data_IF_170536844844
#
_entry.id   IF_170536844844
#
_cell.length_a   1.000
_cell.length_b   1.000
_cell.length_c   1.000
_cell.angle_alpha   90.00
_cell.angle_beta   90.00
_cell.angle_gamma   90.00
#
_symmetry.space_group_name_H-M   'P 1'
#
loop_
_entity.id
_entity.type
_entity.pdbx_description
1 polymer ?
#
# COMPACT_ATOMS: atom_id res chain seq x y z
N UNK A 1 -7.09 13.34 16.10
CA UNK A 1 -7.09 14.28 17.09
C UNK A 1 -8.70 14.59 16.12
N UNK A 2 -9.08 15.99 16.54
CA UNK A 2 -10.23 16.73 16.63
C UNK A 2 -9.68 17.91 15.74
N UNK A 3 -10.50 17.67 14.75
CA UNK A 3 -10.25 19.02 13.54
C UNK A 3 -11.58 19.88 13.89
N UNK A 4 -11.66 21.37 13.61
CA UNK A 4 -12.66 22.57 13.14
C UNK A 4 -12.45 22.74 11.93
N UNK A 5 -13.40 23.12 10.99
CA UNK A 5 -13.57 23.67 9.75
C UNK A 5 -12.53 25.28 9.89
N UNK A 6 -10.82 24.85 8.62
CA UNK A 6 -9.97 25.63 8.22
C UNK A 6 -8.74 25.49 9.14
N UNK A 7 -9.11 24.51 10.35
CA UNK A 7 -8.02 24.23 10.86
C UNK A 7 -6.74 23.11 9.97
N UNK A 8 -5.68 23.25 10.09
CA UNK A 8 -4.68 22.80 9.36
C UNK A 8 -3.70 21.94 10.22
N UNK A 9 -2.78 20.62 10.00
CA UNK A 9 -2.34 19.76 10.69
C UNK A 9 -0.98 19.29 9.87
N UNK A 10 0.19 19.74 10.45
CA UNK A 10 1.55 19.05 9.64
C UNK A 10 1.36 17.32 10.08
N UNK A 11 1.49 16.88 9.27
CA UNK A 11 2.18 15.65 9.35
C UNK A 11 2.87 14.87 8.13
N UNK A 12 3.86 14.91 8.41
CA UNK A 12 5.70 14.10 7.69
C UNK A 12 5.48 15.18 6.37
N UNK A 13 5.63 16.44 6.79
CA UNK A 13 5.61 17.95 6.00
C UNK A 13 5.01 18.12 5.16
N UNK A 14 3.87 17.35 4.79
CA UNK A 14 2.37 17.67 4.72
C UNK A 14 1.63 18.57 5.43
N UNK A 15 1.02 19.35 4.59
CA UNK A 15 -0.25 20.09 5.60
C UNK A 15 -1.62 19.69 5.04
N UNK A 16 -2.65 19.59 6.07
CA UNK A 16 -3.56 18.76 6.13
C UNK A 16 -4.66 19.99 6.52
N UNK A 17 -5.41 20.82 5.74
CA UNK A 17 -6.35 21.82 5.76
C UNK A 17 -7.70 21.09 6.11
N UNK A 18 -8.76 20.99 7.09
CA UNK A 18 -10.07 20.17 7.26
C UNK A 18 -11.08 21.82 6.49
N UNK A 19 -12.00 21.77 5.57
CA UNK A 19 -12.57 22.44 4.90
C UNK A 19 -13.77 22.48 5.42
N UNK A 20 -14.12 21.60 6.15
CA UNK A 20 -15.13 21.23 6.85
C UNK A 20 -15.81 19.59 6.41
N UNK A 21 -17.40 19.20 6.64
CA UNK A 21 -17.89 18.30 6.15
C UNK A 21 -19.21 18.25 5.52
N UNK A 22 -19.54 17.36 4.55
CA UNK A 22 -21.10 17.73 4.11
C UNK A 22 -21.78 15.92 3.96
N UNK A 23 -22.71 16.08 4.79
CA UNK A 23 -23.91 15.40 4.50
C UNK A 23 -24.69 15.08 3.22
N UNK A 24 -24.73 13.64 3.15
CA UNK A 24 -25.58 13.38 2.05
C UNK A 24 -26.03 11.87 2.04
N UNK A 25 -27.01 11.30 0.86
CA UNK A 25 -27.48 10.17 1.34
C UNK A 25 -27.43 9.44 -0.45
N UNK A 26 -26.52 8.57 -0.68
CA UNK A 26 -26.14 7.64 -0.74
C UNK A 26 -27.69 6.87 -1.43
N UNK A 27 -28.03 5.42 -2.76
CA UNK A 27 -28.78 4.82 -2.86
C UNK A 27 -29.52 3.94 -1.37
N UNK A 28 -28.68 3.51 -0.69
CA UNK A 28 -28.90 2.63 0.56
C UNK A 28 -28.32 2.88 1.85
N UNK A 29 -27.66 4.08 1.41
CA UNK A 29 -26.77 4.65 3.06
C UNK A 29 -26.45 6.14 2.95
N UNK A 30 -26.00 6.82 4.28
CA UNK A 30 -26.41 8.28 4.79
C UNK A 30 -24.72 8.06 4.40
N UNK A 31 -24.31 9.30 4.49
CA UNK A 31 -22.75 9.64 4.22
C UNK A 31 -22.41 10.91 5.09
N UNK A 32 -21.08 11.23 5.59
CA UNK A 32 -20.28 12.09 5.66
C UNK A 32 -19.06 11.96 5.21
N UNK A 33 -18.85 13.25 4.31
CA UNK A 33 -17.91 13.50 3.58
C UNK A 33 -16.76 14.42 3.97
N UNK A 34 -15.97 14.58 4.35
CA UNK A 34 -14.85 15.25 4.70
C UNK A 34 -13.90 15.60 3.62
N UNK A 35 -13.67 17.29 3.48
CA UNK A 35 -13.11 17.99 2.74
C UNK A 35 -11.56 18.02 2.84
N UNK A 36 -10.58 17.71 2.43
CA UNK A 36 -9.28 17.93 2.90
C UNK A 36 -8.17 18.52 2.02
N UNK A 37 -7.68 19.20 1.64
CA UNK A 37 -6.61 20.39 1.38
C UNK A 37 -5.19 19.37 1.60
N UNK A 38 -4.88 18.69 0.94
CA UNK A 38 -2.72 18.58 1.32
C UNK A 38 -2.13 19.31 0.78
N UNK A 39 -1.46 20.17 1.58
CA UNK A 39 -0.13 21.01 0.53
C UNK A 39 1.07 20.37 1.41
N UNK A 40 2.15 20.93 0.56
CA UNK A 40 3.74 20.95 1.06
C UNK A 40 4.39 22.02 0.22
N UNK A 41 5.00 22.35 1.32
CA UNK A 41 5.64 23.90 0.96
C UNK A 41 4.79 24.75 0.03
N UNK A 42 3.43 24.73 -0.03
CA UNK A 42 2.75 25.97 0.21
C UNK A 42 1.93 25.68 -1.41
N UNK A 43 2.38 24.47 -1.69
CA UNK A 43 1.75 23.64 -3.35
C UNK A 43 0.53 23.15 -2.89
N UNK A 44 0.00 22.51 -3.27
CA UNK A 44 -1.14 21.87 -3.49
C UNK A 44 -0.99 20.41 -3.80
N UNK A 45 -1.20 19.48 -3.38
CA UNK A 45 -0.93 18.75 -3.36
C UNK A 45 -1.87 17.56 -3.88
N UNK A 46 -2.80 17.43 -2.89
CA UNK A 46 -4.10 16.51 -3.16
C UNK A 46 -5.23 17.22 -2.71
N UNK A 47 -6.38 16.65 -3.19
CA UNK A 47 -8.10 16.76 -2.42
C UNK A 47 -8.34 16.11 -2.05
N UNK A 48 -8.52 15.25 -0.51
CA UNK A 48 -8.68 14.22 0.00
C UNK A 48 -9.93 14.23 0.30
N UNK A 49 -10.80 13.43 0.28
CA UNK A 49 -12.24 13.12 0.49
C UNK A 49 -12.59 12.16 1.05
N UNK A 50 -12.08 11.54 2.59
CA UNK A 50 -12.50 10.49 3.36
C UNK A 50 -14.12 10.42 3.62
N UNK A 51 -15.34 9.06 3.46
CA UNK A 51 -16.36 8.99 3.85
C UNK A 51 -16.23 8.41 5.15
N UNK A 52 -17.61 8.52 6.05
CA UNK A 52 -18.39 8.05 6.90
C UNK A 52 -19.86 7.54 6.71
N UNK A 53 -19.63 6.36 6.30
CA UNK A 53 -21.20 5.44 5.58
C UNK A 53 -22.01 4.89 6.68
N UNK A 54 -23.11 5.22 7.00
CA UNK A 54 -24.27 4.44 7.73
C UNK A 54 -25.15 3.84 6.71
N UNK A 55 -25.10 2.28 6.43
CA UNK A 55 -25.91 1.32 5.59
C UNK A 55 -27.29 1.54 6.48
N UNK A 56 -28.79 1.80 5.55
CA UNK A 56 -30.11 1.65 5.92
C UNK A 56 -30.68 0.79 6.31
N UNK A 57 -30.19 -0.18 5.85
CA UNK A 57 -30.71 -1.61 6.09
C UNK A 57 -29.89 -2.45 7.26
N UNK A 58 -28.71 -2.26 7.02
CA UNK A 58 -27.72 -3.21 8.21
C UNK A 58 -27.33 -2.35 9.56
N UNK A 59 -27.74 -1.12 9.26
CA UNK A 59 -27.00 -0.29 10.33
C UNK A 59 -25.72 0.00 10.85
N UNK A 60 -25.17 -0.57 9.56
CA UNK A 60 -23.55 -0.85 9.69
C UNK A 60 -22.99 0.50 9.69
N UNK A 61 -21.57 0.83 10.41
CA UNK A 61 -21.00 1.86 9.81
C UNK A 61 -19.67 1.61 9.22
N UNK A 62 -19.60 1.91 8.01
CA UNK A 62 -17.97 1.65 7.31
C UNK A 62 -17.23 3.24 7.42
N UNK A 63 -16.31 3.09 6.92
CA UNK A 63 -15.70 4.06 7.06
C UNK A 63 -14.25 3.72 5.88
N UNK A 64 -14.76 5.06 4.97
CA UNK A 64 -13.80 4.90 3.36
C UNK A 64 -12.69 5.97 4.00
N UNK A 65 -11.33 5.60 3.72
CA UNK A 65 -10.50 6.67 3.51
C UNK A 65 -10.11 7.24 2.64
N UNK A 66 -9.50 8.42 2.65
CA UNK A 66 -8.96 8.99 1.38
C UNK A 66 -7.75 9.03 1.08
N UNK A 67 -7.02 7.83 0.56
CA UNK A 67 -5.74 7.72 -0.08
C UNK A 67 -5.37 8.49 -0.94
N UNK A 68 -3.93 9.03 -0.83
CA UNK A 68 -3.28 9.56 -1.95
C UNK A 68 -1.71 9.10 -2.11
N UNK A 69 -1.42 7.93 -3.08
CA UNK A 69 -0.19 7.49 -3.18
C UNK A 69 0.57 7.88 -3.89
N UNK A 70 2.15 8.31 -3.25
CA UNK A 70 3.48 8.85 -4.01
C UNK A 70 3.97 7.95 -4.10
N UNK A 71 5.30 8.26 -4.67
CA UNK A 71 6.96 7.19 -4.68
C UNK A 71 7.35 7.18 -3.17
N UNK A 72 7.36 8.01 -2.48
CA UNK A 72 7.80 8.12 -1.04
C UNK A 72 7.08 7.43 0.04
N UNK A 73 5.64 7.68 -0.56
CA UNK A 73 4.49 7.17 0.94
C UNK A 73 2.67 7.34 0.64
N UNK A 74 2.53 6.86 1.34
CA UNK A 74 0.86 7.05 1.11
C UNK A 74 0.43 7.77 2.13
N UNK A 75 -0.88 9.10 1.68
CA UNK A 75 -1.20 9.56 2.94
C UNK A 75 -2.48 9.55 2.93
N UNK A 76 -2.56 9.05 4.11
CA UNK A 76 -4.59 7.97 4.86
C UNK A 76 -5.06 9.03 5.67
N UNK A 77 -6.31 9.63 5.41
CA UNK A 77 -7.01 10.15 6.20
C UNK A 77 -8.68 9.69 6.57
N UNK A 78 -9.06 9.80 7.32
CA UNK A 78 -10.26 8.77 7.91
C UNK A 78 -10.73 10.10 8.68
N UNK A 79 -12.64 10.32 8.20
CA UNK A 79 -13.27 10.98 8.79
C UNK A 79 -13.88 10.15 10.37
N UNK A 80 -13.86 10.20 11.20
CA UNK A 80 -14.94 9.65 12.02
C UNK A 80 -16.00 10.49 12.39
N UNK A 81 -16.23 10.63 13.66
CA UNK A 81 -17.84 11.10 14.34
C UNK A 81 -17.68 12.52 14.34
N UNK A 82 -18.66 13.43 14.63
CA UNK A 82 -18.73 14.50 15.53
C UNK A 82 -18.67 14.66 16.72
N UNK A 83 -17.81 15.56 17.36
CA UNK A 83 -17.38 16.15 18.69
C UNK A 83 -19.05 16.78 19.23
N UNK A 84 -18.55 16.91 20.65
CA UNK A 84 -19.62 17.77 21.21
C UNK A 84 -19.46 19.05 20.64
N UNK A 85 -18.39 19.32 19.96
CA UNK A 85 -18.71 20.85 19.40
C UNK A 85 -19.16 20.77 17.90
N UNK A 86 -20.08 21.47 17.24
CA UNK A 86 -20.26 21.83 15.87
C UNK A 86 -19.56 21.70 14.93
N UNK A 87 -19.53 20.92 14.11
CA UNK A 87 -18.77 21.20 12.86
C UNK A 87 -17.27 20.45 13.35
N UNK A 88 -16.79 19.99 14.01
CA UNK A 88 -15.69 19.56 14.76
C UNK A 88 -15.71 17.79 14.67
N UNK A 89 -14.88 17.32 13.67
CA UNK A 89 -14.66 16.00 13.78
C UNK A 89 -13.34 15.14 14.33
N UNK A 90 -13.64 14.44 14.40
CA UNK A 90 -12.60 12.98 14.90
C UNK A 90 -11.67 12.62 13.36
N UNK A 91 -10.36 12.94 13.04
CA UNK A 91 -9.61 12.94 12.44
C UNK A 91 -8.82 11.63 13.02
N UNK A 92 -8.20 10.98 11.38
CA UNK A 92 -6.73 10.37 11.03
C UNK A 92 -6.30 10.46 10.21
N UNK A 93 -4.96 10.50 11.00
CA UNK A 93 -4.06 11.26 9.36
C UNK A 93 -2.65 10.37 9.67
N UNK A 94 -2.43 9.28 8.69
CA UNK A 94 -1.24 8.99 8.31
C UNK A 94 0.02 9.11 7.66
N UNK A 95 0.82 8.74 7.36
CA UNK A 95 1.65 8.93 6.31
C UNK A 95 2.07 7.34 6.26
N UNK A 96 2.15 6.20 5.47
CA UNK A 96 2.87 5.11 5.18
C UNK A 96 3.82 5.86 4.65
N UNK A 97 4.99 5.43 5.09
CA UNK A 97 6.64 5.58 4.10
C UNK A 97 6.46 4.12 2.99
N UNK A 98 7.15 4.70 1.70
CA UNK A 98 7.56 3.33 0.96
C UNK A 98 6.93 2.39 0.63
N UNK A 99 5.23 2.04 1.05
CA UNK A 99 4.75 1.40 0.42
C UNK A 99 4.41 0.47 -1.01
N UNK A 100 4.90 1.68 -1.55
CA UNK A 100 4.97 1.47 -3.41
C UNK A 100 6.15 0.59 -3.50
N UNK A 101 6.47 0.73 -2.67
CA UNK A 101 8.47 -0.42 -2.64
C UNK A 101 8.17 -1.71 -2.70
N UNK A 102 7.22 -1.87 -2.01
CA UNK A 102 6.79 -3.28 -1.50
C UNK A 102 6.38 -4.09 -2.96
N UNK A 103 5.19 -3.35 -3.69
CA UNK A 103 4.68 -4.27 -5.20
C UNK A 103 6.33 -3.66 -6.21
N UNK A 104 6.94 -3.17 -6.21
CA UNK A 104 8.31 -3.05 -6.76
C UNK A 104 9.16 -4.31 -6.40
N UNK A 105 9.13 -4.57 -5.27
CA UNK A 105 9.51 -5.97 -4.76
C UNK A 105 8.98 -7.12 -5.47
N UNK A 106 7.71 -6.99 -5.22
CA UNK A 106 7.46 -8.44 -5.46
C UNK A 106 7.50 -8.18 -7.36
N UNK A 107 7.58 -7.28 -7.83
CA UNK A 107 7.89 -7.20 -10.00
C UNK A 107 9.27 -8.10 -9.68
N UNK A 108 9.92 -7.20 -9.01
CA UNK A 108 11.35 -7.60 -9.40
C UNK A 108 11.28 -9.30 -8.88
N UNK A 109 11.03 -9.84 -7.72
CA UNK A 109 10.98 -11.04 -7.36
C UNK A 109 10.29 -11.90 -8.98
N UNK A 110 9.06 -11.47 -9.12
CA UNK A 110 8.42 -12.25 -10.44
C UNK A 110 9.32 -11.77 -11.71
N UNK A 111 10.08 -11.12 -11.88
CA UNK A 111 10.44 -11.37 -13.33
C UNK A 111 11.82 -12.13 -12.81
N UNK A 112 12.76 -12.04 -11.56
CA UNK A 112 13.83 -13.08 -10.88
C UNK A 112 13.21 -14.18 -11.46
N UNK A 113 12.62 -14.47 -10.95
CA UNK A 113 11.95 -16.13 -11.32
C UNK A 113 11.56 -16.80 -12.63
N UNK A 114 10.95 -15.48 -13.27
CA UNK A 114 10.73 -16.07 -14.87
C UNK A 114 11.89 -15.88 -15.51
N UNK A 115 13.30 -15.33 -15.07
CA UNK A 115 14.39 -15.35 -15.65
C UNK A 115 14.93 -16.34 -15.06
N UNK A 116 15.10 -16.99 -14.34
CA UNK A 116 15.60 -18.20 -13.29
C UNK A 116 15.14 -19.09 -14.23
N UNK A 117 13.77 -18.83 -14.26
CA UNK A 117 12.92 -20.64 -15.20
C UNK A 117 13.39 -20.93 -17.02
N UNK A 118 13.77 -19.21 -17.34
CA UNK A 118 13.93 -19.40 -18.90
C UNK A 118 15.80 -19.60 -18.69
N UNK A 119 16.12 -19.94 -18.17
CA UNK A 119 17.77 -19.86 -18.15
C UNK A 119 17.91 -21.29 -18.06
N UNK A 120 18.09 -22.23 -19.40
CA UNK A 120 18.27 -23.59 -19.43
C UNK A 120 19.76 -24.01 -18.36
N UNK A 121 20.44 -23.20 -18.16
CA UNK A 121 22.10 -23.60 -18.20
C UNK A 121 21.67 -24.19 -16.52
N UNK A 122 20.61 -23.88 -15.82
CA UNK A 122 20.84 -24.42 -14.93
C UNK A 122 20.20 -25.95 -15.08
N UNK A 123 19.06 -26.00 -15.66
CA UNK A 123 19.10 -27.37 -15.69
C UNK A 123 19.08 -28.46 -16.11
N UNK A 124 20.82 -28.20 -16.73
CA UNK A 124 21.31 -29.36 -17.25
C UNK A 124 22.20 -29.62 -16.03
N UNK A 125 21.96 -30.54 -15.17
CA UNK A 125 22.38 -31.08 -13.62
C UNK A 125 23.68 -31.79 -14.57
N UNK A 126 24.89 -31.60 -13.72
CA UNK A 126 26.40 -31.86 -14.13
C UNK A 126 26.01 -33.60 -14.03
N UNK A 127 25.82 -34.20 -15.78
CA UNK A 127 25.93 -35.74 -15.51
C UNK A 127 27.47 -36.40 -14.58
N UNK A 128 26.61 -36.84 -13.69
CA UNK A 128 27.39 -37.69 -13.00
C UNK A 128 27.28 -39.47 -13.68
N UNK A 129 28.87 -39.36 -14.03
CA UNK A 129 29.10 -40.40 -15.46
C UNK A 129 30.78 -39.65 -15.27
N UNK A 130 31.90 -39.31 -14.51
CA UNK A 130 32.89 -39.74 -15.15
C UNK A 130 34.09 -40.61 -14.11
N UNK A 131 33.69 -40.86 -12.99
CA UNK A 131 34.13 -42.00 -11.88
C UNK A 131 34.16 -43.28 -12.01
N UNK A 132 33.39 -44.12 -13.08
CA UNK A 132 33.30 -45.54 -13.14
C UNK A 132 34.23 -46.08 -14.17
N UNK A 133 34.13 -45.00 -15.19
CA UNK A 133 35.65 -45.25 -16.26
C UNK A 133 37.12 -45.46 -15.93
N UNK A 134 37.52 -44.99 -15.11
CA UNK A 134 39.05 -44.57 -14.18
C UNK A 134 38.90 -46.26 -13.35
N UNK A 135 37.99 -47.03 -12.41
CA UNK A 135 38.00 -48.01 -12.14
C UNK A 135 38.41 -48.85 -13.10
N UNK A 136 37.64 -49.10 -13.87
CA UNK A 136 37.37 -50.34 -14.91
C UNK A 136 38.96 -50.74 -15.48
N UNK A 137 39.57 -49.63 -15.68
CA UNK A 137 40.77 -49.08 -16.72
C UNK A 137 41.92 -49.54 -15.79
N UNK A 138 41.87 -49.29 -14.54
CA UNK A 138 42.62 -50.06 -13.44
C UNK A 138 42.44 -51.08 -13.16
N UNK A 139 41.84 -51.42 -13.23
CA UNK A 139 41.21 -53.06 -12.82
C UNK A 139 41.90 -53.83 -14.14
N UNK A 140 41.55 -53.27 -15.12
CA UNK A 140 42.32 -54.26 -16.66
C UNK A 140 43.70 -54.08 -16.40
N UNK A 141 44.39 -53.00 -15.78
CA UNK A 141 45.99 -52.97 -16.29
C UNK A 141 46.34 -53.79 -14.91
N UNK A 142 46.22 -54.62 -14.08
CA UNK A 142 46.83 -55.09 -12.89
C UNK A 142 46.67 -56.59 -13.46
N UNK A 143 45.76 -57.02 -14.30
CA UNK A 143 45.55 -58.13 -14.74
C UNK A 143 46.86 -59.29 -15.66
N UNK A 144 47.33 -58.11 -16.61
CA UNK A 144 48.36 -58.34 -17.56
C UNK A 144 49.71 -58.11 -16.45
#
# INVERSE_FOLDING_TARGET
QSMKPNETITVAGYEFTFHGARRGQGPNYTFVRGIFNVSEDAHKVATLTPEKRIYNVSKRTTTEAAIHSMLLGDLYIVIGEETNSPGTYVTRIYFNPLVIWMWVGVIIMVGGGILSLTDRRYRIGNPAGSRTNTLIRNVKKLQT
#
